data_IF_603135545223
#
_entry.id   IF_603135545223
#
_cell.length_a   1.000
_cell.length_b   1.000
_cell.length_c   1.000
_cell.angle_alpha   90.00
_cell.angle_beta   90.00
_cell.angle_gamma   90.00
#
_symmetry.space_group_name_H-M   'P 1'
#
loop_
_entity.id
_entity.type
_entity.pdbx_description
1 polymer ?
#
# COMPACT_ATOMS: atom_id res chain seq x y z
N UNK A 1 -4.16 -19.15 15.73
CA UNK A 1 -2.78 -18.94 14.63
C UNK A 1 -3.68 -18.20 13.72
N UNK A 2 -4.61 -18.09 13.18
CA UNK A 2 -4.96 -17.12 11.97
C UNK A 2 -4.97 -15.89 12.34
N UNK A 3 -5.64 -15.63 13.62
CA UNK A 3 -5.98 -13.74 14.33
C UNK A 3 -4.19 -13.52 14.84
N UNK A 4 -3.47 -13.98 14.58
CA UNK A 4 -2.37 -13.44 15.04
C UNK A 4 -1.34 -12.86 13.99
N UNK A 5 -1.39 -13.99 12.93
CA UNK A 5 -1.04 -14.02 11.64
C UNK A 5 -1.30 -12.71 10.92
N UNK A 6 -2.52 -12.24 11.16
CA UNK A 6 -3.34 -11.12 11.13
C UNK A 6 -2.66 -9.64 11.57
N UNK A 7 -3.06 -10.36 13.02
CA UNK A 7 -2.16 -9.18 13.85
C UNK A 7 -0.96 -8.39 13.29
N UNK A 8 0.00 -9.43 13.37
CA UNK A 8 1.45 -8.85 13.04
C UNK A 8 1.81 -8.35 11.98
N UNK A 9 0.94 -9.31 10.84
CA UNK A 9 1.01 -8.51 9.24
C UNK A 9 0.41 -6.94 9.43
N UNK A 10 -0.86 -6.99 9.97
CA UNK A 10 -1.98 -5.69 10.07
C UNK A 10 -0.44 -4.48 10.63
N UNK A 11 -0.58 -4.76 11.81
CA UNK A 11 -0.10 -4.36 12.94
C UNK A 11 1.35 -4.06 12.40
N UNK A 12 2.16 -4.28 11.87
CA UNK A 12 3.62 -3.58 11.43
C UNK A 12 3.78 -2.92 10.29
N UNK A 13 2.43 -3.28 9.52
CA UNK A 13 2.41 -2.51 8.29
C UNK A 13 1.41 -0.95 8.48
N UNK A 14 0.70 -1.22 9.58
CA UNK A 14 -0.17 0.19 9.95
C UNK A 14 1.19 1.36 10.92
N UNK A 15 1.89 0.73 12.03
CA UNK A 15 2.74 1.40 12.25
C UNK A 15 4.20 2.07 11.45
N UNK A 16 3.90 1.31 10.56
CA UNK A 16 4.81 2.10 9.54
C UNK A 16 4.62 3.16 8.53
N UNK A 17 3.06 3.64 8.59
CA UNK A 17 2.74 4.70 8.90
C UNK A 17 3.13 6.05 9.35
N UNK A 18 3.73 5.58 10.65
CA UNK A 18 4.33 6.33 11.99
C UNK A 18 5.83 7.29 10.74
N UNK A 19 6.36 6.70 9.87
CA UNK A 19 7.40 7.24 8.91
C UNK A 19 7.10 8.28 7.95
N UNK A 20 5.52 8.15 8.60
CA UNK A 20 5.34 9.35 6.85
C UNK A 20 5.90 10.86 6.74
N UNK A 21 6.20 11.37 8.01
CA UNK A 21 6.86 13.01 7.64
C UNK A 21 7.58 12.92 7.04
N UNK A 22 8.71 11.67 7.00
CA UNK A 22 10.06 11.49 6.41
C UNK A 22 10.25 11.91 5.03
N UNK A 23 8.80 11.11 4.47
CA UNK A 23 8.41 10.57 2.96
C UNK A 23 8.07 12.24 2.53
N UNK A 24 7.74 12.86 3.49
CA UNK A 24 7.22 14.29 3.09
C UNK A 24 7.86 15.19 2.80
N UNK A 25 8.84 14.93 3.45
CA UNK A 25 10.09 15.82 3.85
C UNK A 25 11.48 15.25 2.68
N UNK A 26 11.43 14.69 2.28
CA UNK A 26 12.09 13.98 0.81
C UNK A 26 11.08 13.98 -0.33
N UNK A 27 9.89 14.15 -0.55
CA UNK A 27 8.99 14.70 -1.49
C UNK A 27 9.23 16.26 -1.64
N UNK A 28 9.64 16.99 -0.59
CA UNK A 28 10.21 18.44 -1.09
C UNK A 28 11.54 19.14 -0.58
N UNK A 29 12.47 18.02 -0.70
CA UNK A 29 13.62 18.10 -1.16
C UNK A 29 13.94 17.49 -2.67
N UNK A 30 13.30 16.87 -2.76
CA UNK A 30 13.47 16.12 -4.03
C UNK A 30 12.60 17.45 -5.15
N UNK A 31 11.63 17.98 -4.62
CA UNK A 31 11.27 18.85 -5.64
C UNK A 31 12.23 20.28 -5.72
N UNK A 32 12.77 20.04 -4.50
CA UNK A 32 13.96 21.62 -5.07
C UNK A 32 15.10 21.36 -5.78
N UNK A 33 15.34 20.26 -5.40
CA UNK A 33 16.77 19.45 -6.45
C UNK A 33 16.25 18.96 -7.73
N UNK A 34 15.03 18.74 -8.33
CA UNK A 34 14.77 18.66 -9.37
C UNK A 34 14.52 20.18 -10.23
N UNK A 35 13.60 21.30 -9.57
CA UNK A 35 13.69 22.31 -10.27
C UNK A 35 15.38 22.90 -10.53
N UNK A 36 16.52 22.74 -9.69
CA UNK A 36 17.71 22.79 -10.06
C UNK A 36 18.35 21.67 -11.18
N UNK A 37 17.82 21.19 -11.87
CA UNK A 37 18.16 19.82 -12.87
C UNK A 37 18.91 18.71 -12.15
N UNK A 38 19.26 18.37 -10.82
CA UNK A 38 20.52 17.72 -10.52
C UNK A 38 19.97 16.14 -11.20
N UNK A 39 18.64 15.77 -10.96
CA UNK A 39 17.86 14.36 -11.32
C UNK A 39 16.71 14.22 -12.14
N UNK A 40 16.22 13.40 -12.25
CA UNK A 40 15.04 12.90 -12.40
C UNK A 40 13.94 11.94 -11.94
N UNK A 41 13.18 12.37 -12.05
CA UNK A 41 11.83 11.00 -11.15
C UNK A 41 12.04 10.15 -11.45
N UNK A 42 12.62 8.87 -12.09
CA UNK A 42 12.67 7.82 -11.97
C UNK A 42 14.64 7.62 -11.66
N UNK A 43 15.20 8.33 -11.66
CA UNK A 43 16.17 8.02 -10.72
C UNK A 43 16.18 8.06 -9.13
N UNK A 44 15.05 9.03 -8.68
CA UNK A 44 14.37 9.03 -7.54
C UNK A 44 13.76 7.90 -6.79
N UNK A 45 13.03 7.44 -7.93
CA UNK A 45 12.54 6.81 -7.38
C UNK A 45 12.84 4.68 -7.23
N UNK A 46 14.05 4.52 -8.16
CA UNK A 46 14.88 3.65 -7.74
C UNK A 46 16.16 3.53 -7.05
N UNK A 47 16.58 5.14 -7.08
CA UNK A 47 17.62 4.95 -5.41
C UNK A 47 16.55 5.02 -4.37
N UNK A 48 15.56 5.60 -3.81
CA UNK A 48 14.85 5.58 -2.69
C UNK A 48 14.49 4.11 -2.50
N UNK A 49 13.58 3.28 -3.55
CA UNK A 49 13.57 2.19 -3.19
C UNK A 49 14.83 0.89 -3.12
N UNK A 50 15.72 1.09 -3.83
CA UNK A 50 17.14 0.42 -3.29
C UNK A 50 17.58 0.94 -1.77
N UNK A 51 17.59 2.15 -1.22
CA UNK A 51 17.64 2.52 -0.32
C UNK A 51 17.18 1.93 0.86
N UNK A 52 16.10 2.25 1.03
CA UNK A 52 14.34 1.85 1.59
C UNK A 52 14.64 0.03 1.93
N UNK A 53 14.84 -0.29 0.68
CA UNK A 53 14.89 -1.84 0.70
C UNK A 53 15.27 -3.04 1.84
N UNK A 54 17.06 -2.30 2.22
CA UNK A 54 17.39 -2.95 3.56
C UNK A 54 16.84 -2.75 4.96
N UNK A 55 16.44 -1.61 5.41
CA UNK A 55 15.75 -0.96 6.35
C UNK A 55 14.40 -1.72 6.74
N UNK A 56 13.63 -1.80 5.33
CA UNK A 56 12.28 -2.73 5.38
C UNK A 56 12.30 -4.11 5.46
N UNK A 57 13.17 -4.59 4.73
CA UNK A 57 14.02 -5.98 5.80
C UNK A 57 14.19 -6.30 6.86
N UNK A 58 14.62 -5.44 7.15
CA UNK A 58 15.16 -5.24 8.65
C UNK A 58 14.32 -5.12 9.78
N UNK A 59 13.60 -4.20 9.60
CA UNK A 59 12.35 -3.71 10.36
C UNK A 59 10.92 -4.97 10.27
N UNK A 60 10.67 -5.44 9.33
CA UNK A 60 9.98 -6.83 9.15
C UNK A 60 10.36 -7.82 9.64
N UNK A 61 11.91 -8.30 9.22
CA UNK A 61 12.42 -9.38 9.42
C UNK A 61 12.33 -9.58 11.24
N UNK A 62 12.77 -8.80 12.16
CA UNK A 62 13.26 -8.91 13.14
C UNK A 62 12.06 -9.04 13.88
N UNK A 63 10.90 -8.61 14.31
CA UNK A 63 9.87 -8.51 14.47
C UNK A 63 8.95 -9.28 14.43
N UNK A 64 8.76 -9.51 12.96
CA UNK A 64 8.51 -10.88 12.45
C UNK A 64 8.90 -12.16 13.02
N UNK A 65 10.35 -12.19 13.14
CA UNK A 65 10.80 -13.51 13.76
C UNK A 65 10.68 -13.78 15.03
N UNK A 66 10.71 -12.43 15.76
CA UNK A 66 10.09 -12.44 17.42
C UNK A 66 8.83 -13.16 17.33
N UNK A 67 7.40 -12.51 16.49
CA UNK A 67 6.35 -13.09 16.85
C UNK A 67 5.88 -14.38 16.22
N UNK A 68 6.96 -14.85 15.14
CA UNK A 68 6.45 -16.12 14.84
C UNK A 68 7.20 -17.37 15.84
N UNK A 69 8.82 -17.32 16.23
CA UNK A 69 8.70 -18.18 17.19
C UNK A 69 8.51 -17.92 18.31
N UNK A 70 7.87 -16.51 19.22
CA UNK A 70 7.28 -17.02 20.31
C UNK A 70 5.55 -17.56 20.24
N UNK A 71 5.13 -17.41 19.24
CA UNK A 71 3.96 -18.14 19.25
C UNK A 71 3.80 -19.77 18.75
N UNK A 72 4.93 -20.68 18.45
CA UNK A 72 5.44 -21.52 18.11
C UNK A 72 4.62 -22.09 16.65
N UNK A 73 4.65 -21.18 15.71
CA UNK A 73 4.34 -21.57 14.44
C UNK A 73 5.33 -22.87 13.64
N UNK A 74 5.26 -23.24 12.46
CA UNK A 74 5.76 -24.29 11.75
C UNK A 74 7.20 -24.21 11.81
N UNK A 75 8.05 -25.08 12.37
CA UNK A 75 9.31 -23.84 12.88
C UNK A 75 10.56 -25.15 11.47
N UNK A 76 9.78 -25.12 10.62
CA UNK A 76 10.62 -25.24 9.47
C UNK A 76 10.61 -24.03 8.75
N UNK A 77 12.64 -24.22 7.92
CA UNK A 77 13.19 -22.77 7.53
C UNK A 77 12.07 -22.59 6.56
N UNK A 78 11.61 -23.22 5.47
CA UNK A 78 10.90 -22.56 4.25
C UNK A 78 9.22 -21.82 4.53
N UNK A 79 8.91 -22.40 5.86
CA UNK A 79 7.65 -21.34 6.47
C UNK A 79 7.87 -20.13 6.88
N UNK A 80 9.50 -20.28 7.82
CA UNK A 80 9.04 -19.09 8.00
C UNK A 80 9.89 -18.17 7.00
N UNK A 81 11.23 -18.73 5.95
CA UNK A 81 11.37 -17.94 4.88
C UNK A 81 10.20 -17.02 3.83
N UNK A 82 8.74 -18.06 3.92
CA UNK A 82 7.84 -17.76 3.02
C UNK A 82 6.93 -16.79 3.93
N UNK A 83 7.44 -16.90 5.30
CA UNK A 83 6.31 -15.55 6.67
C UNK A 83 7.10 -14.67 6.33
N UNK A 84 8.37 -14.60 5.97
CA UNK A 84 9.45 -13.41 6.02
C UNK A 84 8.88 -13.19 4.60
N UNK A 85 9.10 -13.09 3.62
CA UNK A 85 8.86 -12.67 2.28
C UNK A 85 7.67 -12.02 2.45
N UNK A 86 6.33 -12.30 2.84
CA UNK A 86 5.36 -12.04 2.71
C UNK A 86 4.83 -10.75 3.61
N UNK A 87 5.80 -10.88 4.62
CA UNK A 87 5.95 -9.73 5.46
C UNK A 87 6.83 -8.84 4.95
N UNK A 88 7.94 -8.81 4.54
CA UNK A 88 8.53 -7.79 3.56
C UNK A 88 7.36 -7.34 2.44
N UNK A 89 7.28 -7.95 1.87
CA UNK A 89 6.28 -7.69 0.92
C UNK A 89 5.33 -6.67 1.04
N UNK A 90 4.77 -6.93 1.96
CA UNK A 90 3.82 -5.99 2.60
C UNK A 90 4.12 -4.54 3.15
N UNK A 91 5.02 -4.81 3.63
CA UNK A 91 6.16 -3.28 3.85
C UNK A 91 6.21 -2.41 2.77
N UNK A 92 7.32 -3.34 1.48
CA UNK A 92 7.27 -2.59 0.39
C UNK A 92 6.16 -1.62 0.06
N UNK A 93 4.61 -2.48 0.18
CA UNK A 93 3.62 -2.39 -0.44
C UNK A 93 2.73 -0.88 0.42
N UNK A 94 3.42 -0.50 1.75
CA UNK A 94 3.06 -0.04 2.67
C UNK A 94 3.80 1.16 1.89
N UNK A 95 5.01 1.31 2.11
CA UNK A 95 5.92 2.22 1.62
C UNK A 95 5.49 3.37 -0.03
N UNK A 96 5.10 2.11 -1.13
CA UNK A 96 4.54 2.74 -1.69
C UNK A 96 3.66 3.53 -2.03
N UNK A 97 2.38 2.79 -1.30
CA UNK A 97 1.46 3.34 -1.04
C UNK A 97 1.69 5.01 -0.26
N UNK A 98 2.32 4.82 0.54
CA UNK A 98 2.95 6.55 1.67
C UNK A 98 3.41 7.33 0.67
N UNK A 99 4.21 6.74 0.14
CA UNK A 99 4.72 7.76 -1.11
C UNK A 99 3.82 8.96 -1.88
N UNK A 100 2.83 7.39 -2.96
CA UNK A 100 1.95 7.79 -3.49
C UNK A 100 0.63 9.32 -3.19
N UNK A 101 0.40 8.93 -1.37
CA UNK A 101 0.23 9.47 -0.65
C UNK A 101 0.85 10.90 -0.68
N UNK A 102 2.13 10.85 -0.08
CA UNK A 102 2.97 11.97 0.17
C UNK A 102 3.20 12.85 -1.20
N UNK A 103 2.83 12.35 -2.20
CA UNK A 103 3.07 13.17 -3.62
C UNK A 103 1.73 13.69 -3.65
N UNK A 104 0.40 13.81 -3.19
CA UNK A 104 -0.90 14.24 -3.64
C UNK A 104 -0.79 15.36 -2.46
N UNK A 105 -0.70 15.27 -1.27
CA UNK A 105 -1.05 15.84 -0.06
C UNK A 105 0.11 17.07 0.44
N UNK A 106 -0.56 18.49 1.08
CA UNK A 106 0.31 19.44 1.00
C UNK A 106 1.22 19.31 1.73
N UNK A 107 0.67 19.14 3.23
CA UNK A 107 0.80 18.73 4.40
C UNK A 107 0.85 17.35 5.52
N UNK A 108 1.67 16.90 6.31
CA UNK A 108 2.22 15.58 6.41
C UNK A 108 0.38 15.13 7.67
N UNK A 109 -0.24 16.20 8.26
CA UNK A 109 -1.03 15.66 8.99
C UNK A 109 -1.69 14.98 8.19
N UNK A 110 -2.52 15.42 7.02
CA UNK A 110 -3.38 15.45 5.77
C UNK A 110 -2.90 14.45 5.40
N UNK A 111 -1.58 13.68 5.00
CA UNK A 111 -1.23 12.53 4.97
C UNK A 111 -1.39 11.42 5.82
N UNK A 112 -0.80 11.39 7.03
CA UNK A 112 -1.09 10.64 7.54
C UNK A 112 -2.73 10.21 8.20
N UNK A 113 -3.30 10.71 7.93
CA UNK A 113 -5.03 10.78 8.43
C UNK A 113 -5.52 9.85 6.83
N UNK A 114 -5.06 10.19 5.60
CA UNK A 114 -5.18 9.64 4.42
C UNK A 114 -4.59 8.16 4.25
N UNK A 115 -3.90 7.75 4.75
CA UNK A 115 -2.52 6.66 4.53
C UNK A 115 -3.64 5.96 5.55
N UNK A 116 -3.88 6.47 6.78
CA UNK A 116 -4.55 5.33 7.99
C UNK A 116 -5.63 5.23 7.43
N UNK A 117 -6.33 6.34 6.79
CA UNK A 117 -7.75 5.67 6.45
C UNK A 117 -8.00 4.68 4.89
N UNK A 118 -6.78 4.45 4.14
CA UNK A 118 -6.70 3.35 3.27
C UNK A 118 -6.26 2.37 3.05
N UNK A 119 -5.19 2.65 4.65
CA UNK A 119 -5.09 1.04 4.65
C UNK A 119 -5.38 0.65 5.48
N UNK A 120 -6.61 1.75 6.94
CA UNK A 120 -7.66 0.77 7.38
C UNK A 120 -8.96 0.09 6.47
N UNK A 121 -9.20 0.60 5.69
CA UNK A 121 -10.14 0.66 4.62
C UNK A 121 -9.58 -1.04 3.99
N UNK A 122 -8.65 -1.22 3.58
CA UNK A 122 -7.61 -2.41 3.11
C UNK A 122 -7.56 -3.52 4.06
N UNK A 123 -7.34 -2.90 5.50
CA UNK A 123 -7.14 -4.11 6.09
C UNK A 123 -8.53 -4.75 7.07
N UNK A 124 -10.15 -3.80 6.74
CA UNK A 124 -11.22 -4.19 6.83
C UNK A 124 -11.44 -5.29 5.64
N UNK A 125 -11.14 -4.92 4.21
CA UNK A 125 -11.29 -6.19 3.35
C UNK A 125 -10.83 -6.78 3.03
N UNK A 126 -9.29 -7.54 3.75
CA UNK A 126 -8.45 -8.28 4.15
C UNK A 126 -8.72 -9.77 3.76
N UNK A 127 -10.11 -10.05 4.50
CA UNK A 127 -10.75 -11.27 4.54
C UNK A 127 -11.06 -11.88 6.01
N UNK A 128 -10.38 -11.11 6.73
CA UNK A 128 -10.60 -11.87 8.60
C UNK A 128 -11.46 -10.89 8.91
N UNK A 129 -11.97 -9.48 8.86
CA UNK A 129 -12.46 -8.50 10.27
C UNK A 129 -14.32 -9.30 9.26
N UNK A 130 -14.37 -9.45 8.20
CA UNK A 130 -15.73 -9.55 7.01
C UNK A 130 -14.99 -10.88 5.82
N UNK A 131 -15.69 -11.89 6.33
CA UNK A 131 -15.11 -13.27 5.02
C UNK A 131 -15.86 -13.23 3.94
N UNK A 132 -15.06 -13.10 2.86
CA UNK A 132 -15.25 -12.97 1.61
C UNK A 132 -16.64 -12.86 0.67
N UNK A 133 -17.64 -14.49 1.35
CA UNK A 133 -18.81 -14.51 1.01
C UNK A 133 -19.70 -13.26 1.86
N UNK A 134 -19.64 -12.69 2.65
CA UNK A 134 -19.86 -12.00 3.92
C UNK A 134 -20.64 -10.55 3.41
N UNK A 135 -19.34 -10.41 2.29
CA UNK A 135 -19.27 -8.94 1.68
C UNK A 135 -20.08 -8.34 1.04
N UNK A 136 -20.93 -7.00 0.88
CA UNK A 136 -21.71 -6.35 0.21
C UNK A 136 -20.97 -6.50 -1.43
N UNK A 137 -22.12 -6.72 -2.53
CA UNK A 137 -21.18 -6.95 -3.86
C UNK A 137 -20.63 -5.84 -4.55
N UNK A 138 -21.47 -4.83 -4.66
CA UNK A 138 -21.14 -3.72 -5.77
C UNK A 138 -20.16 -2.79 -5.31
N UNK A 139 -19.66 -2.66 -4.01
CA UNK A 139 -18.56 -2.16 -3.44
C UNK A 139 -17.43 -2.64 -2.80
N UNK A 140 -17.52 -3.15 -1.94
CA UNK A 140 -16.85 -3.80 -0.72
C UNK A 140 -16.37 -5.40 -1.72
N UNK A 141 -17.06 -6.01 -2.07
CA UNK A 141 -16.48 -7.22 -2.71
C UNK A 141 -15.65 -6.86 -4.56
N UNK A 142 -15.99 -6.22 -5.69
CA UNK A 142 -15.97 -5.66 -6.08
C UNK A 142 -15.77 -3.89 -6.46
N UNK A 143 -14.53 -3.35 -6.67
CA UNK A 143 -13.23 -3.67 -6.67
C UNK A 143 -12.57 -3.93 -5.37
N UNK A 144 -12.62 -3.47 -4.34
CA UNK A 144 -12.27 -3.22 -2.60
C UNK A 144 -11.03 -4.60 -2.39
N UNK A 145 -12.26 -5.69 -2.52
CA UNK A 145 -11.55 -6.84 -1.90
C UNK A 145 -10.16 -7.16 -2.97
N UNK A 146 -10.54 -7.06 -4.14
CA UNK A 146 -9.38 -7.89 -4.87
C UNK A 146 -7.76 -6.08 -5.29
N UNK A 147 -8.37 -5.12 -4.55
CA UNK A 147 -7.27 -4.43 -4.49
C UNK A 147 -6.42 -4.19 -3.20
N UNK A 148 -7.20 -4.74 -2.08
CA UNK A 148 -6.37 -4.96 -0.72
C UNK A 148 -5.18 -5.88 -1.08
N UNK A 149 -3.99 -5.43 -0.49
CA UNK A 149 -3.18 -6.29 -0.58
C UNK A 149 -3.23 -7.64 0.52
N UNK A 150 -3.59 -7.18 1.65
CA UNK A 150 -3.67 -7.58 2.63
C UNK A 150 -4.53 -9.01 2.87
N UNK A 151 -5.83 -8.89 1.76
CA UNK A 151 -6.28 -10.25 0.56
C UNK A 151 -5.20 -11.33 0.75
N UNK A 152 -4.40 -10.79 -0.20
CA UNK A 152 -3.64 -11.68 -0.71
C UNK A 152 -2.11 -12.12 0.68
N UNK A 153 -1.99 -11.25 1.49
CA UNK A 153 -1.03 -11.45 2.46
C UNK A 153 -1.88 -12.61 3.34
N UNK A 154 -3.12 -12.26 3.56
CA UNK A 154 -4.05 -13.14 4.76
C UNK A 154 -4.35 -14.78 4.33
N UNK A 155 -4.55 -14.35 2.29
CA UNK A 155 -4.25 -15.72 2.14
C UNK A 155 -2.81 -16.60 2.32
N UNK A 156 -1.25 -16.06 1.84
CA UNK A 156 -0.56 -16.60 1.82
C UNK A 156 -0.33 -16.96 3.07
N UNK A 157 -0.37 -16.00 3.92
CA UNK A 157 0.26 -16.54 5.63
C UNK A 157 -1.08 -17.99 5.95
N UNK A 158 -2.02 -18.04 5.88
CA UNK A 158 -3.07 -18.96 5.97
C UNK A 158 -2.61 -20.14 5.43
N UNK A 159 -2.69 -20.30 4.13
CA UNK A 159 -1.95 -21.60 3.25
C UNK A 159 -0.73 -21.83 3.77
N UNK A 160 0.22 -20.80 4.24
CA UNK A 160 1.54 -21.34 4.90
C UNK A 160 1.74 -22.13 6.06
N UNK A 161 0.74 -21.69 7.13
CA UNK A 161 0.26 -22.11 8.73
C UNK A 161 -0.38 -23.00 8.19
N UNK A 162 -1.84 -23.52 7.97
CA UNK A 162 -2.49 -24.21 8.24
C UNK A 162 -2.52 -25.58 7.14
N UNK A 163 -1.74 -25.42 6.10
CA UNK A 163 -1.27 -26.55 5.06
C UNK A 163 -0.29 -27.65 5.98
N UNK A 164 -0.72 -29.04 5.44
CA UNK A 164 -0.26 -29.97 6.45
C UNK A 164 -0.54 -29.74 7.85
N UNK A 165 -1.34 -29.06 8.21
CA UNK A 165 -1.82 -29.46 9.74
C UNK A 165 -3.27 -29.75 9.90
N UNK A 166 -3.13 -30.81 10.80
CA UNK A 166 -4.24 -31.39 11.56
C UNK A 166 -4.43 -30.71 13.18
N UNK A 167 -5.96 -30.41 13.44
CA UNK A 167 -6.12 -29.80 14.74
C UNK A 167 -7.37 -30.67 15.07
N UNK A 168 -7.42 -30.77 16.76
CA UNK A 168 -8.43 -31.62 17.44
C UNK A 168 -9.99 -31.10 16.95
N UNK A 169 -11.00 -31.51 16.31
CA UNK A 169 -12.01 -30.77 16.31
C UNK A 169 -13.08 -30.78 17.58
N UNK A 170 -13.07 -29.31 18.19
CA UNK A 170 -14.34 -29.74 19.29
C UNK A 170 -15.60 -29.40 18.80
N UNK A 171 -15.86 -29.44 17.44
CA UNK A 171 -17.31 -29.66 16.95
C UNK A 171 -18.20 -31.13 17.47
N UNK A 172 -19.25 -30.93 18.14
CA UNK A 172 -20.17 -32.15 18.73
C UNK A 172 -20.77 -32.70 17.33
N UNK A 173 -20.75 -34.53 17.32
CA UNK A 173 -20.77 -34.93 16.18
C UNK A 173 -20.00 -35.04 14.98
N UNK A 174 -18.71 -33.98 14.72
CA UNK A 174 -18.06 -34.17 13.75
C UNK A 174 -16.99 -35.32 14.04
N UNK A 175 -16.13 -35.38 12.84
CA UNK A 175 -15.11 -36.37 12.76
C UNK A 175 -13.75 -35.53 13.97
N UNK A 176 -13.07 -36.31 14.27
CA UNK A 176 -12.48 -36.09 15.81
C UNK A 176 -11.14 -35.29 15.65
N UNK A 177 -10.64 -34.97 14.28
CA UNK A 177 -9.59 -34.15 13.98
C UNK A 177 -10.10 -33.62 12.36
N UNK A 178 -9.48 -32.14 12.31
CA UNK A 178 -10.17 -31.48 11.55
C UNK A 178 -9.31 -30.88 10.49
N UNK A 179 -8.77 -30.94 9.69
CA UNK A 179 -7.66 -31.00 8.29
C UNK A 179 -7.60 -29.09 8.22
N UNK A 180 -6.09 -28.80 8.26
CA UNK A 180 -6.20 -27.20 7.89
C UNK A 180 -6.66 -27.08 6.57
N UNK A 181 -6.64 -27.86 5.41
CA UNK A 181 -7.32 -27.59 4.20
C UNK A 181 -8.93 -27.37 4.43
N UNK A 182 -9.68 -28.03 5.30
CA UNK A 182 -10.90 -27.73 5.71
C UNK A 182 -11.25 -26.41 6.21
N UNK A 183 -10.06 -25.94 7.30
CA UNK A 183 -10.24 -24.98 8.63
C UNK A 183 -10.25 -23.74 6.89
N UNK A 184 -9.53 -23.91 5.77
CA UNK A 184 -8.75 -22.90 5.01
C UNK A 184 -9.70 -22.66 3.95
N UNK A 185 -11.04 -23.93 3.62
CA UNK A 185 -12.01 -23.74 2.87
C UNK A 185 -13.11 -23.01 3.62
N UNK A 186 -13.45 -23.79 4.57
CA UNK A 186 -14.86 -23.37 5.65
C UNK A 186 -15.25 -22.59 6.30
N UNK A 187 -13.55 -22.44 7.08
CA UNK A 187 -13.47 -21.23 7.99
C UNK A 187 -12.92 -19.62 7.50
N UNK A 188 -12.02 -19.84 6.71
CA UNK A 188 -10.71 -18.83 6.12
C UNK A 188 -11.82 -18.44 4.96
N UNK A 189 -12.35 -19.14 4.22
CA UNK A 189 -12.82 -18.98 2.61
C UNK A 189 -11.69 -18.80 1.93
N UNK A 190 -10.81 -19.41 2.26
CA UNK A 190 -9.53 -19.25 0.97
C UNK A 190 -9.51 -19.52 -0.47
N UNK A 191 -9.39 -18.98 -1.15
CA UNK A 191 -9.14 -19.24 -2.47
C UNK A 191 -8.19 -20.54 -2.58
N UNK A 192 -8.79 -21.86 -2.58
CA UNK A 192 -8.04 -22.72 -3.09
C UNK A 192 -7.49 -23.57 -4.15
N UNK A 193 -7.97 -22.34 -5.26
CA UNK A 193 -7.47 -22.86 -6.84
C UNK A 193 -5.84 -22.65 -7.65
N UNK A 194 -5.38 -22.22 -6.17
CA UNK A 194 -3.81 -21.86 -6.38
C UNK A 194 -2.94 -21.89 -5.36
N UNK A 195 -1.91 -22.27 -5.32
CA UNK A 195 -0.63 -22.33 -4.58
C UNK A 195 -0.29 -21.01 -3.86
N UNK A 196 0.32 -20.99 -2.72
CA UNK A 196 0.56 -20.06 -1.69
C UNK A 196 1.63 -19.13 -2.67
N UNK A 197 2.50 -19.68 -3.33
CA UNK A 197 3.65 -18.46 -3.97
C UNK A 197 2.65 -18.12 -5.22
N UNK A 198 1.65 -17.89 -5.83
CA UNK A 198 0.55 -17.19 -6.59
C UNK A 198 0.20 -15.67 -5.83
N UNK A 199 -0.15 -16.00 -4.68
CA UNK A 199 -0.14 -15.24 -3.70
C UNK A 199 0.84 -13.93 -3.35
N UNK A 200 1.75 -14.75 -3.26
CA UNK A 200 3.06 -13.89 -3.07
C UNK A 200 3.68 -13.46 -4.24
N UNK A 201 3.34 -13.55 -5.55
CA UNK A 201 3.84 -13.25 -7.21
C UNK A 201 2.55 -12.17 -7.09
N UNK A 202 1.63 -12.19 -6.90
CA UNK A 202 0.20 -11.05 -6.61
C UNK A 202 0.99 -9.84 -5.86
N UNK A 203 1.49 -10.42 -4.81
CA UNK A 203 1.92 -9.22 -3.95
C UNK A 203 2.95 -8.55 -4.64
N UNK A 204 3.82 -9.06 -4.81
CA UNK A 204 5.24 -8.67 -5.95
C UNK A 204 5.18 -7.73 -6.96
N UNK A 205 3.66 -8.11 -7.90
CA UNK A 205 3.59 -7.51 -9.01
C UNK A 205 3.04 -6.65 -8.42
N UNK A 206 2.11 -6.26 -7.12
CA UNK A 206 1.44 -4.99 -6.81
C UNK A 206 2.26 -3.84 -5.90
N UNK A 207 3.48 -4.55 -5.98
CA UNK A 207 5.01 -3.49 -5.48
C UNK A 207 5.36 -2.71 -6.71
N UNK A 208 5.72 -3.68 -7.79
CA UNK A 208 5.88 -3.15 -9.04
C UNK A 208 4.95 -2.08 -9.80
N UNK A 209 3.33 -2.61 -9.71
CA UNK A 209 2.29 -1.88 -9.62
C UNK A 209 2.47 -0.30 -8.98
N UNK A 210 2.47 -0.54 -7.84
CA UNK A 210 2.62 0.69 -6.46
C UNK A 210 3.37 1.90 -7.13
N UNK A 211 5.00 0.90 -7.42
CA UNK A 211 6.16 1.93 -7.62
C UNK A 211 6.03 3.36 -9.46
N UNK A 212 5.27 2.03 -10.10
CA UNK A 212 4.54 2.39 -11.45
C UNK A 212 4.17 3.53 -11.39
N UNK A 213 2.54 3.41 -10.48
CA UNK A 213 1.46 4.31 -10.42
C UNK A 213 2.04 5.64 -9.66
N UNK A 214 3.41 5.32 -8.57
CA UNK A 214 3.96 6.74 -8.03
C UNK A 214 4.59 7.26 -9.23
N UNK A 215 5.78 6.52 -10.03
CA UNK A 215 6.50 7.14 -11.18
C UNK A 215 5.55 7.75 -12.08
N UNK A 216 4.20 7.30 -12.79
CA UNK A 216 3.25 7.78 -13.23
C UNK A 216 2.58 9.59 -12.88
N UNK A 217 2.18 9.19 -11.35
CA UNK A 217 1.35 10.31 -10.51
C UNK A 217 2.77 11.47 -10.44
N UNK A 218 3.51 11.35 -10.51
CA UNK A 218 5.08 12.17 -9.90
C UNK A 218 5.23 12.76 -11.75
N UNK A 219 5.18 12.11 -12.53
CA UNK A 219 5.17 12.61 -14.35
C UNK A 219 4.05 13.50 -14.15
N UNK A 220 2.95 13.41 -14.43
CA UNK A 220 1.69 13.47 -14.72
C UNK A 220 1.98 15.15 -13.77
N UNK A 221 2.06 15.12 -12.40
CA UNK A 221 2.13 16.01 -11.33
C UNK A 221 3.28 17.28 -12.26
N UNK A 222 4.12 16.75 -12.37
CA UNK A 222 5.34 17.60 -13.59
C UNK A 222 4.79 18.17 -14.06
N UNK A 223 3.54 17.44 -15.53
CA UNK A 223 3.19 18.65 -16.56
C UNK A 223 1.90 19.34 -16.42
N UNK A 224 1.61 19.07 -15.31
CA UNK A 224 0.12 20.15 -14.64
C UNK A 224 0.97 21.46 -14.27
N UNK A 225 1.40 21.29 -13.51
CA UNK A 225 2.40 22.54 -12.70
C UNK A 225 2.35 23.43 -13.23
N UNK A 226 3.01 23.15 -14.98
CA UNK A 226 3.68 24.58 -16.11
C UNK A 226 2.18 25.09 -16.93
N UNK A 227 0.94 23.90 -17.10
CA UNK A 227 -0.34 24.17 -17.41
C UNK A 227 -1.13 24.55 -16.53
N UNK A 228 -0.75 24.45 -15.19
CA UNK A 228 -2.29 25.41 -14.59
C UNK A 228 -1.29 26.92 -13.91
N UNK A 229 0.06 27.00 -13.88
CA UNK A 229 0.69 27.84 -13.99
C UNK A 229 0.31 29.10 -14.87
N UNK A 230 0.30 28.64 -16.15
CA UNK A 230 0.41 29.16 -17.56
C UNK A 230 -1.70 29.90 -17.37
N UNK A 231 -1.77 28.89 -17.20
CA UNK A 231 -3.77 29.34 -16.89
C UNK A 231 -3.61 30.16 -15.86
N UNK A 232 -3.36 29.99 -14.75
CA UNK A 232 -3.01 31.43 -13.77
C UNK A 232 -2.44 32.76 -14.18
N UNK A 233 -1.21 32.65 -15.15
CA UNK A 233 -0.92 34.14 -15.45
C UNK A 233 -1.42 34.76 -16.77
N UNK A 234 -2.25 33.69 -17.65
CA UNK A 234 -3.13 34.01 -18.66
C UNK A 234 -4.15 34.94 -18.14
N UNK A 235 -5.11 34.70 -16.41
CA UNK A 235 -5.91 35.06 -16.28
C UNK A 235 -5.64 36.11 -14.85
N UNK A 236 -4.43 36.51 -14.89
CA UNK A 236 -3.78 37.48 -14.44
C UNK A 236 -3.53 38.88 -15.13
N UNK A 237 -3.00 38.47 -16.71
CA UNK A 237 -3.30 39.80 -17.62
C UNK A 237 -4.66 40.46 -17.58
N UNK A 238 -4.52 41.85 -17.13
CA UNK A 238 -5.31 42.76 -17.53
C UNK A 238 -5.18 42.90 -19.38
N UNK A 239 -6.68 42.74 -19.57
CA UNK A 239 -6.42 42.91 -21.11
C UNK A 239 -6.59 44.44 -21.73
N UNK A 240 -5.05 44.50 -21.82
CA UNK A 240 -4.29 45.88 -22.47
C UNK A 240 -5.13 46.75 -23.67
N UNK A 241 -6.05 46.20 -24.12
CA UNK A 241 -7.12 46.65 -25.42
C UNK A 241 -7.65 47.50 -24.23
N UNK A 242 -8.14 47.89 -23.06
CA UNK A 242 -8.71 48.83 -22.33
C UNK A 242 -8.04 50.66 -22.11
N UNK A 243 -7.20 50.24 -22.26
CA UNK A 243 -6.27 51.82 -22.08
C UNK A 243 -6.02 52.79 -22.87
N UNK A 244 -5.94 52.01 -24.33
CA UNK A 244 -5.88 53.08 -25.69
C UNK A 244 -7.31 53.86 -25.79
N UNK A 245 -8.01 53.43 -25.31
CA UNK A 245 -9.75 53.83 -25.80
C UNK A 245 -9.98 55.10 -25.04
N UNK A 246 -9.49 54.73 -23.78
CA UNK A 246 -9.19 56.14 -22.26
C UNK A 246 -8.54 57.39 -22.95
N UNK A 247 -7.57 57.10 -23.42
CA UNK A 247 -6.65 58.43 -23.82
C UNK A 247 -7.04 59.05 -25.15
N UNK A 248 -7.63 58.45 -26.06
CA UNK A 248 -8.16 58.76 -27.34
C UNK A 248 -9.31 60.09 -26.80
N UNK A 249 -10.18 59.45 -25.82
CA UNK A 249 -11.76 60.22 -25.60
C UNK A 249 -11.61 61.59 -24.30
N UNK A 250 -10.16 61.46 -23.86
CA UNK A 250 -9.89 63.11 -23.57
C UNK A 250 -9.36 63.85 -24.23
N UNK A 251 -8.80 63.76 -25.72
CA UNK A 251 -8.34 64.58 -26.16
C UNK A 251 -8.89 65.73 -27.09
N UNK A 252 -10.20 65.23 -26.92
CA UNK A 252 -11.33 65.80 -27.74
C UNK A 252 -12.43 66.96 -26.59
N UNK A 253 -12.28 67.52 -25.89
CA UNK A 253 -12.86 68.78 -25.59
C UNK A 253 -12.55 69.93 -24.60
#
# INVERSE_FOLDING_TARGET
RGSMLMFVGAFLTFMAIGGFPSFVEDMKIFGRERLNGHYGVSSFVIANTVSATPYLLLISLVPGAMAYYLVGLQRSFDHFAYFALVLFMTMMLVEGLMMIVASAVPDFLMGIITGAGIQGVMMLNGGFFRLPHDLPKPVWRYPMYYVAFHKYANQGFYKNEFLGLTFPNNQAGGATTITGDEILREYWQVEMGYNKWVDLAVLFGMVILYRVLFLAIMKLTEKAKPMVNGLRFRRTQPSVHIADQSFEANGAK
#
